data_IF_380421531941
#
_entry.id   IF_380421531941
#
_cell.length_a   1.000
_cell.length_b   1.000
_cell.length_c   1.000
_cell.angle_alpha   90.00
_cell.angle_beta   90.00
_cell.angle_gamma   90.00
#
_symmetry.space_group_name_H-M   'P 1'
#
loop_
_entity.id
_entity.type
_entity.pdbx_description
1 polymer ?
#
# COMPACT_ATOMS: atom_id res chain seq x y z
N UNK A 1 3.94 21.94 28.74
CA UNK A 1 4.17 22.34 27.50
C UNK A 1 3.14 21.50 26.96
N UNK A 2 2.67 22.69 25.89
CA UNK A 2 1.18 22.59 25.07
C UNK A 2 1.67 21.42 24.30
N UNK A 3 0.92 20.49 24.54
CA UNK A 3 0.47 19.41 23.56
C UNK A 3 0.28 19.79 22.08
N UNK A 4 1.05 19.53 20.97
CA UNK A 4 0.12 19.74 19.85
C UNK A 4 -0.80 19.51 19.36
N UNK A 5 -1.82 19.85 18.78
CA UNK A 5 -2.78 19.36 18.09
C UNK A 5 -3.07 18.59 17.50
N UNK A 6 -3.86 17.24 17.54
CA UNK A 6 -3.73 15.86 16.62
C UNK A 6 -3.79 17.09 15.16
N UNK A 7 -3.48 16.13 14.52
CA UNK A 7 -2.94 16.01 12.72
C UNK A 7 -4.68 15.91 12.52
N UNK A 8 -5.16 16.53 11.98
CA UNK A 8 -6.53 16.69 11.53
C UNK A 8 -6.83 15.90 9.77
N UNK A 9 -7.30 14.61 9.87
CA UNK A 9 -8.03 13.86 8.58
C UNK A 9 -9.38 13.90 8.49
N UNK A 10 -9.29 14.91 7.04
CA UNK A 10 -11.08 15.02 6.99
C UNK A 10 -11.34 13.65 5.45
N UNK A 11 -12.20 13.14 5.55
CA UNK A 11 -12.74 12.10 4.62
C UNK A 11 -14.24 12.50 3.54
N UNK A 12 -13.62 12.91 2.62
CA UNK A 12 -14.61 13.02 1.37
C UNK A 12 -15.68 12.34 1.33
N UNK A 13 -16.75 11.67 1.87
CA UNK A 13 -17.32 10.66 1.48
C UNK A 13 -18.43 11.34 0.12
N UNK A 14 -18.49 10.81 -0.86
CA UNK A 14 -19.57 10.82 -2.25
C UNK A 14 -20.56 9.80 -2.42
N UNK A 15 -21.82 9.74 -3.29
CA UNK A 15 -22.52 8.80 -3.38
C UNK A 15 -21.78 8.35 -3.97
N UNK A 16 -21.91 6.65 -3.70
CA UNK A 16 -21.69 5.44 -4.56
C UNK A 16 -20.99 5.05 -4.08
N UNK A 17 -19.87 5.59 -2.69
CA UNK A 17 -18.60 5.39 -1.74
C UNK A 17 -18.46 3.64 -1.70
N UNK A 18 -17.17 3.53 -1.31
CA UNK A 18 -17.04 1.96 -1.04
C UNK A 18 -17.05 2.39 0.64
N UNK A 19 -17.99 1.50 1.45
CA UNK A 19 -17.57 2.08 2.82
C UNK A 19 -16.41 0.70 3.24
N UNK A 20 -15.87 -0.45 2.95
CA UNK A 20 -14.38 -0.43 2.96
C UNK A 20 -13.45 0.83 3.44
N UNK A 21 -13.34 1.27 1.85
CA UNK A 21 -12.40 2.93 1.46
C UNK A 21 -12.44 3.51 2.57
N UNK A 22 -13.99 3.75 3.18
CA UNK A 22 -14.05 4.87 4.08
C UNK A 22 -13.28 4.20 5.58
N UNK A 23 -14.01 3.34 5.52
CA UNK A 23 -13.34 2.70 6.74
C UNK A 23 -12.07 2.85 6.82
N UNK A 24 -11.08 2.25 5.95
CA UNK A 24 -9.79 2.43 6.17
C UNK A 24 -9.02 3.65 7.12
N UNK A 25 -9.29 4.99 6.27
CA UNK A 25 -8.43 6.00 7.32
C UNK A 25 -9.17 6.02 8.81
N UNK A 26 -10.28 5.74 9.31
CA UNK A 26 -10.79 5.57 10.14
C UNK A 26 -9.61 4.41 11.08
N UNK A 27 -10.05 3.50 10.52
CA UNK A 27 -9.23 2.36 10.93
C UNK A 27 -7.66 2.56 11.33
N UNK A 28 -6.73 3.24 10.27
CA UNK A 28 -5.43 3.40 10.60
C UNK A 28 -5.26 4.48 11.57
N UNK A 29 -5.44 5.48 10.71
CA UNK A 29 -5.39 7.09 11.43
C UNK A 29 -5.99 7.12 12.93
N UNK A 30 -7.04 6.44 12.94
CA UNK A 30 -7.53 6.48 14.31
C UNK A 30 -7.03 5.53 15.27
N UNK A 31 -5.91 4.28 14.97
CA UNK A 31 -5.25 3.76 15.83
C UNK A 31 -3.82 4.25 15.80
N UNK A 32 -3.44 5.13 15.69
CA UNK A 32 -2.07 5.81 15.67
C UNK A 32 -2.96 6.45 17.09
N UNK A 33 -1.18 6.08 18.29
CA UNK A 33 -1.16 6.81 19.54
C UNK A 33 0.52 6.78 19.46
N UNK A 34 0.64 8.17 20.01
CA UNK A 34 2.36 7.97 21.23
C UNK A 34 2.48 6.92 22.12
N UNK A 35 3.44 7.36 22.47
CA UNK A 35 4.29 6.44 23.75
C UNK A 35 3.15 6.74 24.87
N UNK A 36 2.62 7.63 25.50
CA UNK A 36 1.80 7.83 26.61
C UNK A 36 -0.11 7.64 25.93
N UNK A 37 0.02 6.70 24.68
CA UNK A 37 -1.46 6.59 24.57
C UNK A 37 -2.39 7.88 24.13
N UNK A 38 -1.96 8.99 23.54
CA UNK A 38 -2.71 10.28 23.12
C UNK A 38 -2.70 9.96 21.70
N UNK A 39 -3.93 10.42 20.91
CA UNK A 39 -3.95 9.75 19.91
C UNK A 39 -3.53 11.36 18.58
N UNK A 40 -2.69 10.55 17.81
CA UNK A 40 -1.90 11.54 16.55
C UNK A 40 -2.11 12.02 15.58
N UNK A 41 -3.89 11.38 15.59
CA UNK A 41 -4.96 11.67 14.81
C UNK A 41 -6.18 12.19 15.03
N UNK A 42 -6.65 13.20 14.61
CA UNK A 42 -8.11 13.52 14.62
C UNK A 42 -8.68 13.19 13.07
N UNK A 43 -9.64 12.16 13.26
CA UNK A 43 -10.53 11.91 11.57
C UNK A 43 -12.19 12.80 12.25
N UNK A 44 -12.47 13.01 11.16
CA UNK A 44 -13.60 13.23 10.58
C UNK A 44 -14.24 13.08 9.30
N UNK A 45 -15.08 13.05 8.82
CA UNK A 45 -16.11 12.68 7.50
C UNK A 45 -16.58 13.76 7.40
N UNK A 46 -16.90 14.01 6.18
CA UNK A 46 -17.92 15.30 5.87
C UNK A 46 -18.22 15.01 4.19
N UNK A 47 -19.39 15.12 3.81
CA UNK A 47 -19.97 15.20 2.79
C UNK A 47 -20.05 16.46 1.86
N UNK A 48 -20.12 16.50 0.81
CA UNK A 48 -20.80 17.51 -0.47
C UNK A 48 -21.96 18.34 0.39
N UNK A 49 -22.70 18.00 1.10
CA UNK A 49 -23.73 18.11 2.22
C UNK A 49 -23.65 17.68 3.20
N UNK A 50 -24.01 17.77 4.47
CA UNK A 50 -24.69 16.88 5.66
C UNK A 50 -25.36 16.48 5.81
N UNK A 51 -25.88 15.06 6.11
CA UNK A 51 -26.95 14.38 5.70
C UNK A 51 -26.45 12.77 5.67
N UNK A 52 -27.29 11.49 4.77
CA UNK A 52 -27.29 10.12 4.33
C UNK A 52 -26.42 10.65 2.80
N UNK A 53 -25.64 9.66 3.10
CA UNK A 53 -24.99 9.26 2.07
C UNK A 53 -24.96 8.00 1.32
N UNK A 54 -25.06 7.74 0.34
CA UNK A 54 -25.54 6.48 -0.56
C UNK A 54 -23.84 6.03 -0.88
N UNK A 55 -24.28 4.74 -0.59
CA UNK A 55 -23.00 3.42 -0.33
C UNK A 55 -23.31 2.55 -1.61
N UNK A 56 -21.91 2.05 -2.03
CA UNK A 56 -22.27 0.62 -3.43
C UNK A 56 -22.94 -0.40 -2.65
N UNK A 57 -23.03 -0.35 -1.09
CA UNK A 57 -23.76 -1.44 -0.38
C UNK A 57 -25.27 -1.68 -0.17
N UNK A 58 -25.94 -2.37 0.28
CA UNK A 58 -27.58 -2.39 1.03
C UNK A 58 -27.55 -1.18 1.79
N UNK A 59 -26.39 -0.33 2.32
CA UNK A 59 -26.78 0.49 3.77
C UNK A 59 -26.38 2.12 3.17
N UNK A 60 -27.01 3.29 3.83
CA UNK A 60 -26.26 4.20 3.73
C UNK A 60 -25.49 4.84 4.91
N UNK A 61 -24.96 5.29 4.50
CA UNK A 61 -23.90 6.49 6.07
C UNK A 61 -24.47 7.40 6.70
N UNK A 62 -24.51 8.06 7.49
CA UNK A 62 -25.07 9.63 8.05
C UNK A 62 -23.89 10.24 8.69
N UNK A 63 -23.33 11.37 7.56
CA UNK A 63 -22.66 12.19 7.55
C UNK A 63 -22.85 13.66 8.20
N UNK A 64 -22.23 13.93 9.48
CA UNK A 64 -22.90 15.32 10.12
C UNK A 64 -22.02 16.16 10.12
N UNK A 65 -20.98 16.26 9.05
CA UNK A 65 -20.58 17.28 8.58
C UNK A 65 -20.69 17.53 6.74
N UNK A 66 -20.92 18.96 6.46
CA UNK A 66 -20.70 19.16 5.25
C UNK A 66 -19.13 19.62 5.00
N UNK A 67 -18.61 19.89 3.66
CA UNK A 67 -17.88 20.54 2.79
C UNK A 67 -16.80 21.80 3.88
N UNK A 68 -17.44 22.18 4.47
CA UNK A 68 -16.98 23.23 5.44
C UNK A 68 -15.67 22.54 6.50
N UNK A 69 -16.28 21.41 6.51
CA UNK A 69 -15.13 20.62 7.28
C UNK A 69 -13.96 20.29 6.56
N UNK A 70 -13.76 20.67 5.39
CA UNK A 70 -12.70 20.56 4.70
C UNK A 70 -11.62 21.45 4.44
N UNK A 71 -11.50 22.52 5.38
CA UNK A 71 -11.32 23.59 5.16
C UNK A 71 -10.49 23.92 6.62
N UNK A 72 -10.58 22.50 7.73
CA UNK A 72 -10.02 22.45 8.65
C UNK A 72 -8.69 21.60 8.55
N UNK A 73 -8.71 20.95 7.89
CA UNK A 73 -8.36 19.40 7.20
C UNK A 73 -6.68 19.81 7.16
N UNK A 74 -5.92 19.27 7.71
CA UNK A 74 -4.10 18.67 7.60
C UNK A 74 -3.99 17.61 6.53
N UNK A 75 -5.01 16.79 6.18
CA UNK A 75 -5.36 15.88 4.98
C UNK A 75 -6.39 15.69 5.08
N UNK A 76 -6.90 15.78 3.51
CA UNK A 76 -7.62 15.24 2.65
C UNK A 76 -7.88 14.04 2.39
N UNK A 77 -8.71 13.14 2.57
CA UNK A 77 -9.01 11.79 1.60
C UNK A 77 -10.47 11.73 0.86
N UNK A 78 -9.67 11.18 -0.06
CA UNK A 78 -11.52 10.98 -0.82
C UNK A 78 -11.18 9.18 -1.48
N UNK A 79 -12.20 8.91 -0.90
CA UNK A 79 -12.05 7.31 -1.16
C UNK A 79 -12.71 7.38 -2.51
N UNK A 80 -12.88 5.54 -2.97
CA UNK A 80 -13.94 4.87 -4.35
C UNK A 80 -15.09 5.85 -4.25
N UNK A 81 -15.56 6.36 -5.08
CA UNK A 81 -17.18 5.95 -5.14
C UNK A 81 -17.20 5.35 -7.06
N UNK A 82 -18.46 4.65 -7.05
CA UNK A 82 -18.58 4.11 -8.24
C UNK A 82 -19.92 5.64 -8.70
N UNK A 83 -20.25 6.25 -8.46
CA UNK A 83 -21.20 7.28 -9.10
C UNK A 83 -20.81 8.36 -8.71
N UNK A 84 -19.33 8.34 -9.54
CA UNK A 84 -19.20 9.76 -9.84
C UNK A 84 -19.19 10.78 -10.88
N UNK A 85 -20.12 10.16 -11.69
CA UNK A 85 -21.34 11.25 -12.69
C UNK A 85 -19.67 11.65 -14.22
N UNK A 86 -20.27 12.72 -13.76
CA UNK A 86 -19.58 13.74 -15.14
C UNK A 86 -17.83 13.69 -15.04
N UNK A 87 -17.23 13.48 -13.46
CA UNK A 87 -16.33 13.22 -12.75
C UNK A 87 -15.77 12.08 -14.08
N UNK A 88 -16.05 10.66 -13.75
CA UNK A 88 -16.04 9.72 -14.36
C UNK A 88 -16.30 9.66 -15.91
N UNK A 89 -16.99 10.49 -16.10
CA UNK A 89 -17.13 9.86 -17.53
C UNK A 89 -16.61 11.40 -18.52
N UNK A 90 -16.78 12.37 -17.89
CA UNK A 90 -15.80 13.85 -18.76
C UNK A 90 -14.78 14.02 -17.95
N UNK A 91 -14.18 13.74 -17.43
CA UNK A 91 -13.53 14.40 -16.26
C UNK A 91 -13.45 15.82 -15.72
N UNK A 92 -14.79 15.77 -15.64
CA UNK A 92 -15.28 16.95 -15.42
C UNK A 92 -15.47 17.56 -13.82
N UNK A 93 -15.64 18.06 -12.98
CA UNK A 93 -16.08 18.36 -11.60
C UNK A 93 -17.66 18.84 -11.55
N UNK A 94 -18.27 18.20 -10.25
CA UNK A 94 -19.69 18.87 -10.83
C UNK A 94 -19.86 19.80 -10.06
N UNK A 95 -20.52 21.42 -9.99
CA UNK A 95 -20.62 22.20 -9.20
C UNK A 95 -20.44 21.91 -7.70
N UNK A 96 -21.07 21.01 -7.25
CA UNK A 96 -20.84 20.71 -5.96
C UNK A 96 -19.82 20.15 -5.49
N UNK A 97 -19.23 19.41 -6.22
CA UNK A 97 -17.53 19.15 -5.94
C UNK A 97 -16.82 20.21 -6.04
N UNK A 98 -17.06 21.69 -7.24
CA UNK A 98 -16.51 22.04 -7.30
C UNK A 98 -16.55 23.07 -5.73
N UNK A 99 -17.73 23.51 -5.20
CA UNK A 99 -17.78 24.12 -4.44
C UNK A 99 -17.32 23.57 -2.97
N UNK A 100 -17.22 22.15 -2.82
CA UNK A 100 -16.62 21.58 -1.42
C UNK A 100 -15.40 21.38 -1.62
N UNK A 101 -14.67 21.62 -2.72
CA UNK A 101 -13.25 21.68 -3.20
C UNK A 101 -12.47 23.15 -3.03
N UNK A 102 -13.59 23.50 -2.94
CA UNK A 102 -12.56 25.38 -2.74
C UNK A 102 -12.63 25.70 -0.91
N UNK A 103 -13.07 24.53 -0.24
CA UNK A 103 -12.66 24.80 1.14
C UNK A 103 -11.24 24.09 1.79
N UNK A 104 -10.49 23.24 0.16
CA UNK A 104 -9.26 22.84 0.73
C UNK A 104 -8.32 24.16 1.10
N UNK A 105 -7.58 24.25 1.72
CA UNK A 105 -6.71 25.40 2.30
C UNK A 105 -5.15 25.05 1.66
N UNK A 106 -4.66 25.51 0.56
CA UNK A 106 -3.33 25.90 0.39
C UNK A 106 -2.21 25.08 1.57
N UNK A 107 -1.61 24.37 0.84
CA UNK A 107 -0.71 23.67 2.15
C UNK A 107 -1.12 22.31 2.51
N UNK A 108 -2.62 21.64 2.64
CA UNK A 108 -3.31 20.62 2.76
C UNK A 108 -2.67 19.45 1.89
N UNK A 109 -2.60 18.25 2.61
CA UNK A 109 -2.09 16.97 1.86
C UNK A 109 -3.22 16.34 1.09
N UNK A 110 -3.14 16.22 0.04
CA UNK A 110 -4.42 15.47 -0.57
C UNK A 110 -4.26 13.57 -1.01
N UNK A 111 -5.28 13.07 -0.90
CA UNK A 111 -4.81 11.64 -0.52
C UNK A 111 -6.31 10.64 -1.28
N UNK A 112 -6.14 10.24 -2.47
CA UNK A 112 -6.84 9.37 -3.15
C UNK A 112 -7.03 8.32 -2.75
N UNK A 113 -7.55 7.71 -2.64
CA UNK A 113 -8.35 5.77 -2.97
C UNK A 113 -8.92 5.39 -4.27
N UNK A 114 -8.22 4.50 -4.78
CA UNK A 114 -8.75 4.20 -6.18
C UNK A 114 -9.37 4.58 -7.10
N UNK A 115 -10.71 5.16 -7.39
CA UNK A 115 -11.51 6.05 -8.01
C UNK A 115 -11.36 7.27 -7.68
N UNK A 116 -11.26 7.46 -6.43
CA UNK A 116 -10.91 9.00 -5.53
C UNK A 116 -9.83 9.74 -6.27
N UNK A 117 -9.01 9.46 -7.08
CA UNK A 117 -8.01 9.63 -8.25
C UNK A 117 -8.51 10.76 -9.34
N UNK A 118 -10.26 9.76 -9.84
CA UNK A 118 -10.72 10.88 -10.82
C UNK A 118 -11.31 12.24 -10.33
N UNK A 119 -11.42 12.53 -8.75
CA UNK A 119 -11.77 13.67 -8.20
C UNK A 119 -10.12 14.39 -8.24
N UNK A 120 -9.21 14.27 -8.12
CA UNK A 120 -8.22 14.83 -7.96
C UNK A 120 -7.87 15.40 -9.43
N UNK A 121 -8.00 14.13 -10.37
CA UNK A 121 -7.70 14.58 -11.63
C UNK A 121 -8.36 15.88 -12.33
N UNK A 122 -9.71 15.54 -11.87
CA UNK A 122 -10.48 16.51 -12.64
C UNK A 122 -10.37 18.37 -11.79
N UNK A 123 -9.78 18.45 -10.34
CA UNK A 123 -9.53 19.05 -10.06
C UNK A 123 -8.46 19.98 -10.27
N UNK A 124 -7.15 19.28 -11.13
CA UNK A 124 -5.84 19.79 -11.34
C UNK A 124 -4.86 19.52 -11.02
N UNK A 125 -5.62 18.88 -9.86
CA UNK A 125 -4.24 18.14 -8.50
C UNK A 125 -3.20 17.41 -8.98
N UNK A 126 -3.43 16.57 -9.93
CA UNK A 126 -2.60 15.64 -10.63
C UNK A 126 -2.03 15.94 -11.76
N UNK A 127 -2.01 17.20 -12.50
CA UNK A 127 -1.75 17.72 -13.72
C UNK A 127 -0.02 17.81 -13.77
N UNK A 128 0.54 16.96 -14.42
CA UNK A 128 2.14 16.57 -14.97
C UNK A 128 2.62 15.84 -13.84
N UNK A 129 1.96 14.66 -12.96
CA UNK A 129 2.32 14.36 -11.50
C UNK A 129 2.14 12.69 -11.64
N UNK A 130 3.09 12.14 -11.01
CA UNK A 130 2.80 10.87 -11.32
C UNK A 130 1.62 10.31 -10.18
N UNK A 131 0.97 9.41 -10.41
CA UNK A 131 -0.51 9.06 -9.92
C UNK A 131 -0.87 7.78 -10.20
N UNK A 132 -1.26 6.77 -9.31
CA UNK A 132 -1.94 5.46 -9.24
C UNK A 132 -3.57 5.41 -9.16
N UNK A 133 -4.35 4.56 -9.61
CA UNK A 133 -5.56 4.06 -9.27
C UNK A 133 -5.78 2.16 -9.54
N UNK A 134 -7.27 2.16 -9.29
CA UNK A 134 -7.21 0.85 -9.73
C UNK A 134 -7.03 0.47 -10.94
N UNK A 135 -6.26 -1.01 -10.98
CA UNK A 135 -6.03 -1.39 -12.28
C UNK A 135 -6.97 -1.22 -13.31
N UNK A 136 -8.01 -1.80 -13.29
CA UNK A 136 -9.21 -1.93 -13.57
C UNK A 136 -9.48 -0.36 -14.34
N UNK A 137 -9.69 0.38 -13.58
CA UNK A 137 -9.89 1.55 -14.10
C UNK A 137 -8.53 2.57 -14.74
N UNK A 138 -7.25 2.24 -14.68
CA UNK A 138 -6.07 3.31 -15.12
C UNK A 138 -5.92 3.44 -16.22
N UNK A 139 -6.64 2.75 -17.42
CA UNK A 139 -6.58 2.80 -18.65
C UNK A 139 -7.57 3.78 -19.37
N UNK A 140 -8.74 3.84 -18.30
CA UNK A 140 -9.29 4.97 -18.46
C UNK A 140 -9.04 6.14 -17.69
N UNK A 141 -8.79 6.19 -16.89
CA UNK A 141 -7.80 7.47 -16.31
C UNK A 141 -6.53 7.74 -17.15
N UNK A 142 -6.26 7.04 -17.67
CA UNK A 142 -5.21 7.69 -18.55
C UNK A 142 -5.43 8.63 -19.52
N UNK A 143 -6.62 7.77 -20.14
CA UNK A 143 -7.51 8.89 -21.46
C UNK A 143 -8.09 10.00 -20.92
N UNK A 144 -8.66 9.76 -20.24
CA UNK A 144 -9.49 10.54 -19.44
C UNK A 144 -8.58 12.22 -18.92
N UNK A 145 -7.25 11.66 -18.57
CA UNK A 145 -6.60 12.72 -17.69
C UNK A 145 -5.05 12.79 -18.53
N UNK A 146 -5.13 12.98 -19.77
CA UNK A 146 -3.81 12.85 -20.69
C UNK A 146 -2.92 13.27 -19.72
N UNK A 147 -2.33 14.11 -19.26
CA UNK A 147 -1.35 15.11 -18.47
C UNK A 147 -0.57 14.58 -17.30
N UNK A 148 -1.76 13.31 -15.88
CA UNK A 148 -1.10 12.81 -14.90
C UNK A 148 -0.65 11.67 -15.76
N UNK A 149 1.02 11.84 -14.96
CA UNK A 149 1.70 10.33 -15.16
C UNK A 149 1.34 9.05 -14.55
N UNK A 150 0.51 8.38 -15.15
CA UNK A 150 -0.66 7.44 -14.64
C UNK A 150 0.55 5.99 -14.16
N UNK A 151 1.04 5.18 -13.26
CA UNK A 151 1.38 3.59 -12.72
C UNK A 151 0.36 3.25 -12.17
N UNK A 152 -0.03 2.07 -13.40
CA UNK A 152 -0.92 0.90 -12.91
C UNK A 152 -0.10 -0.16 -12.45
N UNK A 153 1.23 0.14 -11.84
CA UNK A 153 2.20 -1.15 -11.49
C UNK A 153 2.65 -1.21 -10.03
N UNK A 154 1.94 -0.44 -9.42
CA UNK A 154 1.73 0.32 -7.97
C UNK A 154 0.86 0.09 -7.59
N UNK A 155 0.72 -0.25 -5.83
CA UNK A 155 -0.40 0.08 -4.66
C UNK A 155 -0.23 1.35 -4.19
N UNK A 156 0.59 2.28 -4.46
CA UNK A 156 0.64 3.65 -4.25
C UNK A 156 1.84 4.62 -4.54
N UNK A 157 1.06 5.66 -4.68
CA UNK A 157 2.34 6.92 -5.50
C UNK A 157 2.19 7.57 -4.10
N UNK A 158 3.55 8.48 -3.62
CA UNK A 158 3.77 9.39 -2.95
C UNK A 158 4.45 10.28 -3.78
N UNK A 159 3.94 12.11 -3.83
CA UNK A 159 4.35 12.52 -4.57
C UNK A 159 4.63 14.13 -3.43
N UNK A 160 4.46 13.91 -2.15
CA UNK A 160 5.20 14.58 -1.19
C UNK A 160 3.72 15.34 -0.68
N UNK A 161 2.93 15.96 -1.24
CA UNK A 161 1.71 16.97 -1.17
C UNK A 161 0.39 15.86 -1.47
N UNK A 162 0.70 15.31 -2.24
CA UNK A 162 -0.55 14.49 -2.96
C UNK A 162 -0.27 12.45 -3.31
N UNK A 163 -1.10 12.15 -2.56
CA UNK A 163 -0.34 10.79 -2.56
C UNK A 163 -1.72 9.82 -3.30
N UNK A 164 -1.70 9.04 -3.76
CA UNK A 164 -2.87 7.91 -4.56
C UNK A 164 -2.53 6.69 -4.22
N UNK A 165 -3.61 5.88 -4.08
CA UNK A 165 -3.36 4.25 -4.21
C UNK A 165 -4.57 3.70 -5.17
N UNK A 166 -4.00 2.47 -5.04
CA UNK A 166 -5.06 1.25 -6.09
C UNK A 166 -6.36 1.08 -5.57
N UNK A 167 -6.88 1.68 -4.44
CA UNK A 167 -7.98 0.99 -3.62
C UNK A 167 -7.69 -0.57 -3.08
N UNK A 168 -9.13 -0.53 -2.46
CA UNK A 168 -9.01 -1.61 -1.79
C UNK A 168 -7.87 -1.74 -0.74
N UNK A 169 -7.09 -2.88 -0.77
CA UNK A 169 -6.36 -3.02 0.23
C UNK A 169 -5.18 -2.01 0.48
N UNK A 170 -5.05 -1.77 -1.30
CA UNK A 170 -3.84 -1.00 -1.04
C UNK A 170 -4.18 0.82 -0.59
N UNK A 171 -5.10 0.81 -0.14
CA UNK A 171 -5.94 2.28 0.76
C UNK A 171 -5.10 2.23 1.87
N UNK A 172 -5.14 0.54 2.70
CA UNK A 172 -3.90 0.25 4.04
C UNK A 172 -3.09 1.16 3.75
N UNK A 173 -2.46 -0.18 2.45
CA UNK A 173 -0.85 0.42 2.56
C UNK A 173 -0.26 1.64 2.61
N UNK A 174 -1.52 3.03 1.65
CA UNK A 174 -1.19 4.08 1.65
C UNK A 174 -1.23 5.01 2.96
N UNK A 175 -2.38 4.45 3.87
CA UNK A 175 -2.29 5.32 5.20
C UNK A 175 -1.52 4.50 6.15
N UNK A 176 -0.99 3.84 6.09
CA UNK A 176 0.36 2.88 7.19
C UNK A 176 1.77 3.65 6.45
N UNK A 177 1.40 3.96 5.24
CA UNK A 177 2.75 4.83 5.06
C UNK A 177 2.83 5.76 5.43
N UNK A 178 1.58 7.10 5.51
CA UNK A 178 1.10 7.97 5.84
C UNK A 178 1.87 8.05 7.41
N UNK A 179 1.34 7.00 8.02
CA UNK A 179 1.74 7.35 9.38
C UNK A 179 3.03 6.96 9.78
N UNK A 180 3.67 6.54 9.06
CA UNK A 180 5.29 5.67 8.72
C UNK A 180 5.92 7.35 8.70
N UNK A 181 5.61 8.08 8.01
CA UNK A 181 6.40 9.13 7.30
C UNK A 181 6.22 10.35 8.10
N UNK A 182 4.92 10.34 9.26
CA UNK A 182 4.28 11.37 10.21
C UNK A 182 5.14 10.97 11.49
N UNK A 183 5.13 9.69 11.80
CA UNK A 183 5.34 9.56 13.11
C UNK A 183 6.17 8.28 13.57
N UNK A 184 6.98 8.02 12.31
CA UNK A 184 8.31 6.62 12.64
C UNK A 184 7.17 5.47 12.42
N UNK A 185 8.46 4.20 11.71
CA UNK A 185 7.77 3.27 11.92
C UNK A 185 7.00 2.52 13.19
N UNK A 186 7.59 2.93 14.40
CA UNK A 186 7.59 1.96 15.68
C UNK A 186 5.82 2.52 15.30
N UNK A 187 5.34 3.33 15.59
CA UNK A 187 3.81 3.47 15.74
C UNK A 187 3.19 3.20 14.59
N UNK A 188 3.62 2.88 13.20
CA UNK A 188 2.99 2.24 11.87
C UNK A 188 2.58 0.80 12.40
N UNK A 189 4.29 0.40 12.49
CA UNK A 189 4.05 -1.41 13.11
C UNK A 189 2.95 -1.73 14.16
N UNK A 190 3.19 -0.75 14.97
CA UNK A 190 1.40 -1.13 16.20
C UNK A 190 0.61 -0.86 15.98
N UNK A 191 0.58 -0.22 14.46
CA UNK A 191 -1.20 0.33 14.08
C UNK A 191 -1.02 -1.03 13.19
N UNK A 192 -0.21 -1.12 12.17
CA UNK A 192 -0.57 -2.29 11.51
C UNK A 192 -0.72 -4.03 12.24
N UNK A 193 0.08 -4.52 13.84
CA UNK A 193 0.03 -5.39 14.25
C UNK A 193 -1.68 -5.42 14.64
N UNK A 194 -1.92 -4.39 15.15
CA UNK A 194 -3.82 -3.94 15.55
C UNK A 194 -4.91 -4.30 14.44
N UNK A 195 -4.18 -4.25 13.23
CA UNK A 195 -5.38 -4.40 12.18
C UNK A 195 -5.12 -4.99 11.56
N UNK A 196 -4.17 -6.18 11.87
CA UNK A 196 -4.08 -7.56 11.50
C UNK A 196 -3.90 -7.52 9.68
N UNK A 197 -2.78 -6.53 9.46
CA UNK A 197 -2.34 -6.82 8.46
C UNK A 197 -0.74 -6.86 8.63
N UNK A 198 -0.14 -6.84 7.07
CA UNK A 198 1.03 -7.01 6.77
C UNK A 198 1.76 -5.53 7.68
N UNK A 199 2.95 -5.24 8.41
CA UNK A 199 3.90 -4.20 8.99
C UNK A 199 4.06 -3.25 7.22
N UNK A 200 4.43 -4.23 6.78
CA UNK A 200 4.77 -3.26 5.41
C UNK A 200 4.31 -4.32 4.09
N UNK A 201 3.76 -3.31 3.12
CA UNK A 201 3.73 -3.97 1.56
C UNK A 201 4.75 -2.54 0.73
N UNK A 202 5.62 -2.96 0.02
CA UNK A 202 6.53 -1.11 -0.64
C UNK A 202 4.85 -1.01 -1.43
N UNK A 203 5.37 0.30 -1.49
CA UNK A 203 4.54 1.28 -2.54
C UNK A 203 4.79 0.51 -3.91
N UNK A 204 5.92 0.16 -4.25
CA UNK A 204 6.03 -0.23 -5.59
C UNK A 204 5.82 -1.57 -5.62
N UNK A 205 5.25 -2.68 -5.02
CA UNK A 205 4.72 -3.97 -5.22
C UNK A 205 3.16 -3.68 -6.31
N UNK A 206 3.72 -4.70 -7.27
CA UNK A 206 2.38 -4.47 -8.25
C UNK A 206 0.91 -5.08 -7.81
N UNK A 207 -0.13 -4.22 -8.68
CA UNK A 207 -1.06 -4.26 -8.20
C UNK A 207 -1.32 -5.73 -8.42
N UNK A 208 -2.45 -6.78 -8.69
CA UNK A 208 -3.63 -7.98 -8.89
C UNK A 208 -3.89 -7.37 -10.49
N UNK A 209 -3.07 -6.63 -11.09
CA UNK A 209 -2.96 -6.29 -12.70
C UNK A 209 -3.79 -7.31 -13.18
N UNK A 210 -4.62 -8.15 -13.67
CA UNK A 210 -5.09 -9.18 -15.12
C UNK A 210 -4.57 -8.81 -16.36
N UNK A 211 -2.82 -8.77 -16.76
CA UNK A 211 -2.35 -9.25 -17.34
C UNK A 211 -2.67 -9.98 -18.11
N UNK A 212 -3.19 -10.32 -19.72
CA UNK A 212 -3.57 -11.49 -20.33
C UNK A 212 -3.33 -12.65 -19.72
N UNK A 213 -3.95 -12.98 -18.91
CA UNK A 213 -3.13 -14.39 -17.99
C UNK A 213 -3.49 -15.47 -19.75
N UNK A 214 -2.79 -16.20 -20.09
CA UNK A 214 -2.76 -17.23 -20.50
C UNK A 214 -3.42 -18.50 -20.08
N UNK A 215 -4.97 -18.58 -21.28
CA UNK A 215 -5.97 -19.28 -20.71
C UNK A 215 -5.41 -20.10 -19.20
N UNK A 216 -6.50 -20.33 -18.37
CA UNK A 216 -6.30 -20.60 -16.76
C UNK A 216 -5.93 -22.23 -16.86
N UNK A 217 -6.32 -22.96 -18.23
CA UNK A 217 -5.65 -24.27 -18.11
C UNK A 217 -3.93 -24.78 -17.81
N UNK A 218 -3.78 -22.89 -17.98
CA UNK A 218 -2.01 -23.23 -17.88
C UNK A 218 -1.35 -22.65 -16.40
N UNK A 219 -2.30 -22.69 -15.33
CA UNK A 219 -1.39 -21.56 -14.32
C UNK A 219 -0.35 -23.00 -14.27
N UNK A 220 1.17 -22.80 -14.55
CA UNK A 220 1.56 -24.15 -14.26
C UNK A 220 3.07 -23.60 -13.84
N UNK A 221 3.45 -22.45 -13.22
CA UNK A 221 4.30 -22.86 -12.10
C UNK A 221 3.98 -22.71 -10.44
N UNK A 222 2.92 -22.69 -9.96
CA UNK A 222 2.19 -22.83 -8.59
C UNK A 222 3.17 -23.84 -7.65
N UNK A 223 2.99 -25.33 -8.83
CA UNK A 223 3.74 -26.43 -7.71
C UNK A 223 5.65 -25.95 -7.46
N UNK A 224 5.97 -25.13 -8.64
CA UNK A 224 7.56 -25.18 -8.61
C UNK A 224 7.63 -23.71 -7.60
N UNK A 225 6.64 -22.55 -7.33
CA UNK A 225 6.91 -21.61 -5.85
C UNK A 225 6.64 -22.48 -4.89
N UNK A 226 5.96 -23.38 -4.78
CA UNK A 226 5.37 -23.73 -3.23
C UNK A 226 5.98 -24.92 -2.96
N UNK A 227 6.84 -25.89 -3.65
CA UNK A 227 8.38 -26.33 -3.63
C UNK A 227 9.22 -25.75 -3.00
N UNK A 228 9.41 -24.63 -3.78
CA UNK A 228 10.67 -23.97 -3.31
C UNK A 228 11.23 -23.08 -2.09
N UNK A 229 9.39 -22.73 -1.46
CA UNK A 229 9.61 -21.81 -0.61
C UNK A 229 9.30 -23.07 0.72
N UNK A 230 9.24 -24.14 0.79
CA UNK A 230 9.73 -24.94 1.75
C UNK A 230 10.98 -25.56 1.64
N UNK A 231 12.15 -24.54 0.33
CA UNK A 231 13.64 -25.45 0.28
C UNK A 231 14.13 -23.64 -0.02
N UNK A 232 14.16 -22.77 0.39
CA UNK A 232 14.97 -21.68 0.41
C UNK A 232 16.44 -21.98 0.85
N UNK A 233 16.34 -22.79 1.90
CA UNK A 233 17.79 -23.30 2.50
C UNK A 233 18.39 -23.78 1.85
N UNK A 234 18.26 -24.37 0.74
CA UNK A 234 18.91 -25.24 -0.17
C UNK A 234 19.45 -24.49 -1.69
N UNK A 235 20.27 -25.17 -2.58
CA UNK A 235 21.17 -24.48 -3.66
C UNK A 235 19.87 -25.10 -4.97
N UNK A 236 18.76 -24.05 -4.79
CA UNK A 236 17.72 -24.42 -5.81
C UNK A 236 18.12 -24.28 -6.98
N UNK A 237 18.20 -24.81 -8.01
CA UNK A 237 18.44 -24.75 -9.37
C UNK A 237 17.54 -24.67 -10.21
N UNK A 238 17.49 -24.09 -11.20
CA UNK A 238 16.06 -23.73 -12.36
C UNK A 238 15.65 -24.98 -12.59
N UNK A 239 16.62 -25.76 -13.15
CA UNK A 239 15.99 -27.27 -13.65
C UNK A 239 15.34 -27.73 -13.09
N UNK A 240 15.04 -28.03 -11.69
CA UNK A 240 14.66 -28.41 -10.06
C UNK A 240 13.27 -27.79 -10.39
N UNK A 241 13.30 -26.82 -10.21
CA UNK A 241 11.82 -25.89 -10.44
C UNK A 241 11.52 -26.12 -11.66
N UNK A 242 11.48 -26.11 -12.92
CA UNK A 242 11.31 -26.06 -14.10
C UNK A 242 10.37 -28.19 -14.29
N UNK A 243 10.90 -28.77 -13.56
CA UNK A 243 10.86 -30.26 -13.34
C UNK A 243 9.45 -30.52 -12.40
N UNK A 244 9.14 -29.44 -11.85
CA UNK A 244 8.23 -29.30 -10.84
C UNK A 244 6.43 -29.53 -11.32
N UNK A 245 6.80 -28.80 -13.03
CA UNK A 245 6.02 -28.76 -13.78
C UNK A 245 5.85 -29.08 -14.97
N UNK A 246 6.69 -30.34 -15.00
CA UNK A 246 7.07 -31.13 -16.60
C UNK A 246 7.58 -29.90 -17.92
N UNK A 247 8.37 -29.25 -17.14
CA UNK A 247 8.98 -27.95 -18.27
C UNK A 247 10.91 -28.14 -18.81
N UNK A 248 10.36 -27.45 -20.07
CA UNK A 248 12.00 -27.23 -19.88
C UNK A 248 12.05 -26.14 -19.57
N UNK A 249 13.66 -25.81 -18.99
CA UNK A 249 14.08 -24.31 -18.51
C UNK A 249 13.91 -23.06 -18.81
N UNK A 250 13.60 -23.29 -20.33
CA UNK A 250 13.46 -22.07 -21.04
C UNK A 250 11.62 -21.67 -21.07
N UNK A 251 10.86 -23.05 -20.97
CA UNK A 251 9.36 -22.07 -21.03
C UNK A 251 8.79 -22.02 -19.69
N UNK A 252 9.71 -22.97 -18.74
CA UNK A 252 9.21 -22.18 -17.17
C UNK A 252 9.72 -20.80 -17.21
N UNK A 253 11.16 -20.24 -17.08
CA UNK A 253 11.19 -19.34 -16.83
C UNK A 253 10.84 -17.94 -18.12
N UNK A 254 10.10 -18.37 -18.81
CA UNK A 254 8.90 -17.17 -19.71
C UNK A 254 7.81 -17.21 -18.88
N UNK A 255 7.49 -18.64 -18.61
CA UNK A 255 6.11 -18.54 -17.83
C UNK A 255 6.15 -18.11 -16.58
N UNK A 256 6.91 -18.37 -15.71
CA UNK A 256 7.26 -17.60 -14.24
C UNK A 256 7.82 -16.41 -14.41
N UNK A 257 8.26 -15.90 -15.41
CA UNK A 257 8.40 -14.11 -15.87
C UNK A 257 6.74 -13.86 -15.92
N UNK A 258 6.06 -14.81 -16.65
CA UNK A 258 4.62 -14.10 -16.94
C UNK A 258 3.76 -14.05 -16.08
N UNK A 259 3.69 -14.88 -15.03
CA UNK A 259 3.23 -15.70 -13.94
C UNK A 259 3.07 -14.62 -12.78
N UNK A 260 4.53 -14.28 -12.43
CA UNK A 260 4.86 -13.49 -11.39
C UNK A 260 5.93 -12.16 -11.68
N UNK A 261 5.61 -11.84 -12.91
CA UNK A 261 6.52 -9.83 -13.05
C UNK A 261 8.07 -10.51 -13.00
N UNK A 262 8.81 -11.49 -12.62
CA UNK A 262 10.30 -11.50 -12.52
C UNK A 262 10.35 -12.77 -12.95
N UNK A 263 11.69 -12.44 -12.70
CA UNK A 263 12.61 -14.33 -13.42
C UNK A 263 12.68 -14.65 -11.84
N UNK A 264 12.59 -16.11 -12.15
CA UNK A 264 12.50 -17.19 -11.02
C UNK A 264 13.56 -17.25 -10.10
N UNK A 265 14.69 -16.55 -10.67
CA UNK A 265 16.15 -16.16 -9.77
C UNK A 265 16.04 -15.33 -9.03
N UNK A 266 15.60 -14.19 -9.45
CA UNK A 266 15.36 -12.59 -8.33
C UNK A 266 14.06 -13.10 -7.41
N UNK A 267 12.93 -13.76 -8.20
CA UNK A 267 11.96 -14.01 -7.24
C UNK A 267 12.31 -15.07 -5.46
N UNK A 268 13.56 -16.05 -6.55
CA UNK A 268 14.04 -16.71 -5.18
C UNK A 268 14.68 -15.76 -4.02
N UNK A 269 15.88 -14.69 -4.79
CA UNK A 269 16.31 -13.84 -4.06
C UNK A 269 15.66 -13.39 -2.83
N UNK A 270 14.71 -12.38 -3.64
CA UNK A 270 13.51 -12.18 -2.71
C UNK A 270 12.84 -13.00 -1.55
N UNK A 271 12.64 -14.39 -1.94
CA UNK A 271 11.63 -15.01 -0.88
C UNK A 271 13.14 -15.39 0.28
N UNK A 272 14.01 -15.79 -0.35
CA UNK A 272 15.37 -16.06 0.63
C UNK A 272 15.40 -14.57 1.76
N UNK A 273 15.60 -13.34 0.77
CA UNK A 273 15.55 -12.16 1.74
C UNK A 273 14.36 -11.96 2.89
N UNK A 274 13.08 -11.89 2.62
CA UNK A 274 11.80 -12.49 3.84
C UNK A 274 12.24 -13.34 4.80
N UNK A 275 12.76 -14.27 4.23
CA UNK A 275 13.20 -15.45 5.34
C UNK A 275 14.15 -15.05 6.18
N UNK A 276 15.41 -14.55 5.40
CA UNK A 276 16.26 -13.91 6.48
C UNK A 276 15.53 -12.87 7.67
N UNK A 277 14.91 -11.56 6.72
CA UNK A 277 14.24 -10.92 7.63
C UNK A 277 13.51 -11.71 8.66
N UNK A 278 12.87 -12.72 8.54
CA UNK A 278 12.41 -13.10 9.95
C UNK A 278 13.41 -14.14 10.40
N UNK A 279 14.19 -14.33 10.67
CA UNK A 279 15.04 -15.07 11.51
C UNK A 279 15.91 -13.99 12.07
N UNK A 280 16.26 -12.66 11.24
CA UNK A 280 16.91 -11.59 11.98
C UNK A 280 16.06 -11.16 13.17
N UNK A 281 14.47 -11.31 13.11
CA UNK A 281 13.48 -10.78 14.07
C UNK A 281 13.11 -11.54 14.94
N UNK A 282 12.90 -12.86 14.75
CA UNK A 282 12.36 -14.21 15.62
C UNK A 282 13.76 -14.69 16.62
N UNK A 283 14.76 -14.83 15.69
CA UNK A 283 15.69 -15.65 16.54
C UNK A 283 16.98 -15.04 17.13
N UNK A 284 17.56 -15.49 17.94
CA UNK A 284 18.89 -15.01 17.83
C UNK A 284 20.43 -15.76 17.35
N UNK A 285 19.85 -16.16 16.32
CA UNK A 285 20.87 -17.26 15.39
C UNK A 285 21.75 -16.12 15.24
N UNK A 286 23.37 -16.36 15.31
CA UNK A 286 24.12 -16.15 14.48
C UNK A 286 24.16 -15.41 13.26
N UNK A 287 24.90 -14.40 12.44
CA UNK A 287 24.17 -13.80 11.11
C UNK A 287 24.55 -14.69 10.11
N UNK A 288 25.58 -15.66 10.48
CA UNK A 288 25.87 -16.55 9.14
C UNK A 288 24.99 -18.05 9.51
N UNK A 289 24.79 -18.35 10.78
CA UNK A 289 23.58 -19.34 10.56
C UNK A 289 22.13 -18.90 9.86
N UNK A 290 21.43 -17.47 10.41
CA UNK A 290 20.70 -17.04 9.17
C UNK A 290 20.97 -16.74 7.79
N UNK A 291 22.15 -16.60 7.57
CA UNK A 291 22.32 -16.74 6.04
C UNK A 291 22.76 -17.74 5.27
N UNK A 292 22.81 -19.24 6.37
CA UNK A 292 22.42 -20.66 5.32
C UNK A 292 21.20 -21.16 5.56
N UNK A 293 20.38 -20.57 6.79
CA UNK A 293 19.13 -21.25 6.66
C UNK A 293 17.92 -20.40 5.99
N UNK A 294 18.16 -19.34 5.59
CA UNK A 294 17.79 -18.42 4.47
C UNK A 294 18.27 -18.65 3.05
N UNK A 295 19.24 -19.71 2.93
CA UNK A 295 19.76 -19.93 1.92
C UNK A 295 20.74 -19.21 0.80
N UNK A 296 21.14 -18.39 1.68
CA UNK A 296 22.36 -17.05 1.16
C UNK A 296 23.64 -17.81 1.11
N UNK A 297 24.32 -19.34 1.89
CA UNK A 297 25.43 -19.98 1.67
C UNK A 297 26.40 -18.67 2.69
N UNK A 298 26.33 -18.04 2.50
CA UNK A 298 27.49 -17.15 3.32
C UNK A 298 26.90 -15.69 3.70
N UNK A 299 27.00 -14.97 4.89
CA UNK A 299 26.79 -13.88 5.57
C UNK A 299 27.28 -12.60 4.38
N UNK A 300 28.23 -12.92 3.78
CA UNK A 300 28.38 -11.57 3.18
C UNK A 300 27.89 -11.51 1.59
N UNK A 301 27.21 -12.47 1.04
CA UNK A 301 26.37 -12.94 0.23
C UNK A 301 24.56 -12.44 0.61
N UNK A 302 24.41 -12.56 1.70
CA UNK A 302 23.08 -12.48 2.37
C UNK A 302 23.09 -10.86 2.95
N UNK A 303 24.35 -10.10 3.42
CA UNK A 303 24.42 -9.22 3.59
C UNK A 303 23.83 -7.91 2.48
N UNK A 304 24.55 -7.92 1.04
CA UNK A 304 24.67 -7.49 -0.61
C UNK A 304 23.39 -7.34 -0.45
N UNK A 305 22.32 -8.82 -0.46
CA UNK A 305 21.10 -8.71 -1.19
C UNK A 305 20.07 -7.72 -0.33
N UNK A 306 20.24 -8.17 1.22
CA UNK A 306 19.55 -7.18 2.25
C UNK A 306 20.08 -5.95 2.48
N UNK A 307 21.01 -5.40 1.97
CA UNK A 307 21.25 -3.90 1.95
C UNK A 307 20.64 -3.78 0.57
N UNK A 308 20.53 -4.37 -0.26
CA UNK A 308 19.79 -3.49 -1.79
C UNK A 308 18.20 -3.34 -1.80
N UNK A 309 17.93 -4.53 -1.01
CA UNK A 309 16.51 -4.47 -0.58
C UNK A 309 15.66 -3.78 0.44
N UNK A 310 16.96 -3.39 1.43
CA UNK A 310 16.35 -2.64 2.96
C UNK A 310 17.23 -1.62 2.58
N UNK A 311 18.08 -1.16 2.54
CA UNK A 311 18.88 -0.14 2.64
C UNK A 311 20.07 -0.27 3.87
N UNK A 312 19.77 -0.77 4.25
CA UNK A 312 20.42 -1.41 6.21
C UNK A 312 21.16 -3.01 5.72
N UNK A 313 22.33 -2.75 6.53
CA UNK A 313 23.01 -3.98 6.91
C UNK A 313 22.37 -5.12 7.80
N UNK A 314 22.49 -6.85 8.10
CA UNK A 314 21.35 -7.18 8.67
C UNK A 314 21.83 -6.84 10.38
N UNK A 315 22.85 -7.00 10.94
CA UNK A 315 23.14 -5.86 11.81
C UNK A 315 22.72 -5.00 12.80
N UNK A 316 22.61 -4.10 12.03
CA UNK A 316 21.67 -3.07 12.19
C UNK A 316 20.29 -3.04 11.79
N UNK A 317 19.58 -3.77 11.27
CA UNK A 317 18.38 -4.30 11.16
C UNK A 317 18.08 -5.16 12.44
N UNK A 318 18.89 -6.21 12.95
CA UNK A 318 18.71 -6.80 13.96
C UNK A 318 18.60 -5.90 15.25
N UNK A 319 19.29 -5.19 15.29
CA UNK A 319 19.77 -4.17 16.68
C UNK A 319 17.80 -3.25 16.62
N UNK A 320 17.48 -2.75 15.03
CA UNK A 320 16.38 -2.26 15.57
C UNK A 320 15.09 -2.88 16.09
N UNK A 321 14.96 -4.38 15.89
CA UNK A 321 13.99 -5.32 16.20
C UNK A 321 14.58 -5.67 17.93
N UNK A 322 15.55 -5.73 18.01
CA UNK A 322 15.80 -6.33 19.21
C UNK A 322 15.88 -5.00 20.78
N UNK A 323 16.00 -3.78 20.06
CA UNK A 323 15.70 -2.42 21.09
C UNK A 323 14.14 -2.88 20.81
N UNK A 324 13.43 -2.85 20.37
CA UNK A 324 11.83 -2.82 20.27
C UNK A 324 11.34 -3.97 20.71
N UNK A 325 12.10 -5.36 21.23
CA UNK A 325 11.62 -6.49 21.61
C UNK A 325 11.64 -6.81 22.99
N UNK A 326 13.19 -5.49 23.27
CA UNK A 326 13.64 -5.98 24.90
C UNK A 326 13.12 -4.25 25.31
N UNK A 327 12.43 -3.41 24.80
CA UNK A 327 11.63 -2.73 25.50
C UNK A 327 9.88 -2.95 25.54
N UNK A 328 9.70 -4.31 24.74
CA UNK A 328 8.45 -4.94 25.46
C UNK A 328 8.45 -5.73 26.29
N UNK A 329 9.37 -6.01 26.28
CA UNK A 329 9.81 -7.37 27.89
C UNK A 329 9.77 -6.96 29.10
N UNK A 330 9.92 -5.42 29.05
CA UNK A 330 10.18 -4.82 30.42
C UNK A 330 8.99 -4.00 30.76
N UNK A 331 7.71 -4.55 30.33
CA UNK A 331 6.39 -3.90 30.89
C UNK A 331 5.53 -5.26 30.96
#
# INVERSE_FOLDING_TARGET
>A
MSGSAPHRVVVLALAGLLPFELGIPHRIFGRAKDAEGRPLYEIRTCGVSAGPVATDADFLISVEHGPEALATADTVVIPASYELGPVYEEGRLTPELTAALAHVRPGTRLVAICTGGYVLAAAGFLDGRPATTHWASAEHFQRLFPEVRVDAGVLFVDDGDVLTSAGVAAGIDLCLHIVRRDHGSAVANDVARRTVVPPHRDGGQAQFVHRPVPDPQFATTTRARAWALERLHEPLQLRDMAEREAMSVRTFTRRFRDEVGVSPGQWLTQQRVERARHLLESTDLPVDRVARDAGFGTAQSMRQHLQAALGVPPTVYRRAFRTARDAAGRR
#
